data_IF_902739454326
#
_entry.id   IF_902739454326
#
_cell.length_a   1.000
_cell.length_b   1.000
_cell.length_c   1.000
_cell.angle_alpha   90.00
_cell.angle_beta   90.00
_cell.angle_gamma   90.00
#
_symmetry.space_group_name_H-M   'P 1'
#
loop_
_entity.id
_entity.type
_entity.pdbx_description
1 polymer ?
#
# COMPACT_ATOMS: atom_id res chain seq x y z
N UNK A 1 11.75 -13.58 -5.47
CA UNK A 1 10.68 -12.93 -5.15
C UNK A 1 10.66 -11.24 -5.41
N UNK A 2 10.53 -10.57 -6.59
CA UNK A 2 10.43 -9.39 -6.67
C UNK A 2 9.81 -8.86 -5.72
N UNK A 3 10.64 -7.62 -5.27
CA UNK A 3 9.83 -6.53 -4.25
C UNK A 3 9.18 -6.40 -5.64
N UNK A 4 7.81 -5.89 -4.67
CA UNK A 4 6.59 -4.76 -5.15
C UNK A 4 7.20 -3.05 -5.42
N UNK A 5 6.85 -2.58 -6.11
CA UNK A 5 7.07 -1.36 -6.23
C UNK A 5 6.64 -0.06 -5.45
N UNK A 6 5.66 -0.63 -5.18
CA UNK A 6 4.76 0.01 -3.70
C UNK A 6 5.69 -0.25 -2.14
N UNK A 7 5.95 -1.89 -2.40
CA UNK A 7 7.07 -2.19 -0.87
C UNK A 7 8.32 -1.03 -0.76
N UNK A 8 8.77 -1.02 -2.21
CA UNK A 8 9.91 0.00 -2.05
C UNK A 8 10.04 1.57 -1.88
N UNK A 9 9.02 2.35 -2.71
CA UNK A 9 8.60 3.60 -2.47
C UNK A 9 8.17 3.85 -0.69
N UNK A 10 7.16 2.71 0.35
CA UNK A 10 6.97 2.88 1.36
C UNK A 10 7.71 2.58 2.14
N UNK A 11 9.24 2.16 2.29
CA UNK A 11 10.50 1.75 2.41
C UNK A 11 11.28 2.82 2.53
N UNK A 12 11.10 3.83 1.30
CA UNK A 12 11.93 4.96 1.48
C UNK A 12 11.70 5.89 1.66
N UNK A 13 10.26 6.30 2.69
CA UNK A 13 9.87 7.55 3.19
C UNK A 13 9.20 6.91 4.62
N UNK A 14 9.66 7.86 5.47
CA UNK A 14 9.44 7.59 7.52
C UNK A 14 7.96 7.59 7.59
N UNK A 15 7.75 6.38 8.46
CA UNK A 15 6.35 6.39 8.73
C UNK A 15 6.10 7.34 10.37
N UNK A 16 6.94 8.61 10.54
CA UNK A 16 7.09 9.04 11.46
C UNK A 16 6.06 10.90 10.84
N UNK A 17 6.65 10.79 9.73
CA UNK A 17 6.58 11.65 8.44
C UNK A 17 4.93 11.82 8.32
N UNK A 18 4.42 13.64 9.15
CA UNK A 18 3.15 13.62 8.91
C UNK A 18 2.66 13.92 7.93
N UNK A 19 3.33 13.51 6.60
CA UNK A 19 2.50 13.67 5.33
C UNK A 19 2.57 12.02 5.03
N UNK A 20 3.22 10.71 5.59
CA UNK A 20 3.03 9.95 5.28
C UNK A 20 1.93 8.75 4.80
N UNK A 21 0.95 9.12 5.68
CA UNK A 21 -0.77 8.65 5.16
C UNK A 21 -0.93 9.28 3.96
N UNK A 22 -0.99 10.00 3.31
CA UNK A 22 -1.22 11.21 2.18
C UNK A 22 0.15 10.34 0.74
N UNK A 23 1.54 10.35 1.47
CA UNK A 23 2.06 9.81 0.55
C UNK A 23 2.31 8.46 0.39
N UNK A 24 1.75 7.29 0.99
CA UNK A 24 1.12 6.19 0.93
C UNK A 24 -0.17 6.01 0.15
N UNK A 25 -0.72 6.61 0.26
CA UNK A 25 -2.12 6.96 -0.97
C UNK A 25 -1.36 7.05 -1.90
N UNK A 26 -0.83 8.33 -1.99
CA UNK A 26 -0.94 9.02 -3.93
C UNK A 26 -0.04 7.61 -4.33
N UNK A 27 0.74 7.40 -4.08
CA UNK A 27 2.27 6.01 -4.27
C UNK A 27 1.55 4.25 -4.72
N UNK A 28 0.29 4.06 -3.66
CA UNK A 28 -0.73 3.15 -4.11
C UNK A 28 -1.50 3.30 -5.33
N UNK A 29 -1.77 4.36 -5.68
CA UNK A 29 -2.68 4.80 -6.55
C UNK A 29 -1.96 5.01 -7.78
N UNK A 30 -1.04 5.93 -7.62
CA UNK A 30 -0.28 5.22 -8.95
C UNK A 30 0.49 4.21 -9.43
N UNK A 31 0.75 3.50 -8.50
CA UNK A 31 1.53 2.06 -8.58
C UNK A 31 0.02 1.54 -9.26
N UNK A 32 -0.88 1.33 -8.71
CA UNK A 32 -1.85 0.13 -9.18
C UNK A 32 -2.54 0.70 -10.37
N UNK A 33 -2.42 2.21 -10.96
CA UNK A 33 -3.02 2.14 -12.60
C UNK A 33 -1.65 2.20 -13.15
N UNK A 34 -0.73 2.08 -12.84
CA UNK A 34 0.57 1.55 -13.91
C UNK A 34 0.51 0.38 -14.11
N UNK A 35 0.07 -0.62 -12.82
CA UNK A 35 -0.02 -1.96 -13.29
C UNK A 35 -1.22 -2.80 -14.19
N UNK A 36 -2.25 -1.92 -14.25
CA UNK A 36 -3.55 -1.98 -14.88
C UNK A 36 -4.11 -3.11 -13.45
N UNK A 37 -3.99 -2.28 -12.42
CA UNK A 37 -5.14 -3.13 -10.95
C UNK A 37 -6.19 -2.60 -11.29
N UNK A 38 -7.21 -4.12 -11.26
CA UNK A 38 -8.71 -3.41 -11.32
C UNK A 38 -9.46 -3.35 -9.89
N UNK A 39 -8.36 -3.84 -8.60
CA UNK A 39 -9.42 -3.20 -7.22
C UNK A 39 -7.60 -3.33 -6.33
N UNK A 40 -8.27 -2.48 -5.69
CA UNK A 40 -7.02 -1.97 -4.28
C UNK A 40 -8.00 -2.63 -3.15
N UNK A 41 -7.38 -3.54 -2.55
CA UNK A 41 -7.49 -4.12 -1.65
C UNK A 41 -6.32 -3.74 -0.18
N UNK A 42 -7.54 -3.22 0.38
CA UNK A 42 -6.99 -2.37 1.72
C UNK A 42 -7.25 -3.58 3.40
N UNK A 43 -6.88 -4.14 3.94
CA UNK A 43 -6.78 -5.42 4.87
C UNK A 43 -6.29 -4.89 5.78
N UNK A 44 -6.82 -4.84 7.04
CA UNK A 44 -6.92 -4.03 8.66
C UNK A 44 -6.19 -5.03 8.96
N UNK A 45 -5.17 -5.07 9.61
CA UNK A 45 -4.80 -6.32 10.58
C UNK A 45 -3.88 -5.78 11.57
N UNK A 46 -3.64 -6.25 13.14
CA UNK A 46 -3.10 -6.10 14.21
C UNK A 46 -1.31 -5.68 13.88
N UNK A 47 -0.54 -6.24 12.79
CA UNK A 47 0.70 -6.11 12.95
C UNK A 47 0.53 -4.40 11.97
N UNK A 48 -0.04 -4.39 10.99
CA UNK A 48 -0.63 -3.34 9.90
C UNK A 48 -1.66 -2.98 8.87
N UNK A 49 -1.99 -2.50 8.04
CA UNK A 49 -2.62 -2.62 7.03
C UNK A 49 -1.94 -3.33 5.57
N UNK A 50 -2.44 -4.26 5.36
CA UNK A 50 -1.81 -5.19 3.89
C UNK A 50 -2.50 -4.86 3.03
N UNK A 51 -1.89 -4.40 1.94
CA UNK A 51 -2.44 -4.38 0.38
C UNK A 51 -1.96 -5.23 -0.05
N UNK A 52 -3.09 -5.60 -1.05
CA UNK A 52 -3.03 -6.24 -2.13
C UNK A 52 -3.94 -5.79 -3.38
N UNK A 53 -3.14 -6.13 -4.94
CA UNK A 53 -4.11 -5.72 -5.77
C UNK A 53 -4.75 -7.16 -6.46
N UNK A 54 -5.94 -6.25 -7.30
CA UNK A 54 -6.44 -7.75 -8.59
C UNK A 54 -5.64 -7.21 -9.76
N UNK A 55 -4.54 -8.11 -10.05
CA UNK A 55 -4.59 -7.84 -11.25
C UNK A 55 -4.84 -9.10 -12.18
N UNK A 56 -5.54 -8.75 -13.32
CA UNK A 56 -6.11 -9.92 -14.35
C UNK A 56 -7.16 -11.06 -13.98
N UNK A 57 -7.75 -10.33 -12.74
CA UNK A 57 -9.05 -11.30 -11.68
C UNK A 57 -8.20 -12.05 -10.53
N UNK A 58 -6.46 -12.35 -10.42
CA UNK A 58 -5.65 -12.38 -9.50
C UNK A 58 -5.33 -11.56 -8.99
N UNK A 59 -5.61 -12.06 -6.94
CA UNK A 59 -5.07 -11.20 -5.90
C UNK A 59 -3.97 -10.88 -5.85
N UNK A 60 -3.02 -9.97 -5.69
CA UNK A 60 -1.82 -10.23 -5.43
C UNK A 60 -1.27 -9.38 -4.31
N UNK A 61 -0.13 -9.96 -3.26
CA UNK A 61 0.49 -9.39 -2.11
C UNK A 61 1.30 -7.80 -3.40
N UNK A 62 0.42 -6.90 -2.65
CA UNK A 62 1.28 -5.60 -2.89
C UNK A 62 2.39 -5.13 -1.98
N UNK A 63 1.43 -4.74 -0.69
CA UNK A 63 3.14 -4.18 0.70
C UNK A 63 2.16 -4.69 1.81
N UNK A 64 2.68 -3.72 2.82
CA UNK A 64 2.20 -3.77 4.23
C UNK A 64 2.51 -2.17 4.54
N UNK A 65 1.56 -1.57 5.21
CA UNK A 65 1.61 -0.19 5.68
C UNK A 65 1.93 -0.34 7.22
N UNK A 66 2.37 0.03 7.82
CA UNK A 66 2.61 0.45 9.15
C UNK A 66 1.93 0.57 10.14
N UNK A 67 1.35 -0.01 11.25
CA UNK A 67 0.55 -0.01 12.06
C UNK A 67 -0.07 1.11 12.78
N UNK A 68 0.98 2.09 12.72
CA UNK A 68 1.13 3.88 13.45
C UNK A 68 0.58 4.42 12.93
N UNK A 69 0.33 4.30 11.50
CA UNK A 69 -0.48 5.03 10.40
C UNK A 69 -1.17 4.43 9.46
N UNK A 70 -1.62 3.03 9.64
CA UNK A 70 -2.76 2.33 9.42
C UNK A 70 -4.15 2.92 9.04
N UNK A 71 -4.61 3.34 10.88
CA UNK A 71 -5.77 4.18 10.55
C UNK A 71 -6.12 5.53 9.77
N UNK A 72 -5.08 6.27 9.71
CA UNK A 72 -5.06 7.25 8.98
C UNK A 72 -5.05 7.30 7.24
N UNK A 73 -4.85 5.71 7.19
CA UNK A 73 -5.19 4.89 5.51
C UNK A 73 -7.04 5.16 5.32
N UNK A 74 -7.47 4.33 6.53
CA UNK A 74 -8.85 4.07 5.54
C UNK A 74 -9.81 4.60 7.01
N UNK A 75 -9.57 5.72 7.19
CA UNK A 75 -10.72 5.69 8.90
C UNK A 75 -11.56 7.15 7.88
#
# INVERSE_FOLDING_TARGET
MQNSPLAELLAAHSPDSPDYAAFAVDSLLRTSCNLGASDVHLLPQPEGLQVAWRIDGVLQPAASIPSQVAAQVVA
#
